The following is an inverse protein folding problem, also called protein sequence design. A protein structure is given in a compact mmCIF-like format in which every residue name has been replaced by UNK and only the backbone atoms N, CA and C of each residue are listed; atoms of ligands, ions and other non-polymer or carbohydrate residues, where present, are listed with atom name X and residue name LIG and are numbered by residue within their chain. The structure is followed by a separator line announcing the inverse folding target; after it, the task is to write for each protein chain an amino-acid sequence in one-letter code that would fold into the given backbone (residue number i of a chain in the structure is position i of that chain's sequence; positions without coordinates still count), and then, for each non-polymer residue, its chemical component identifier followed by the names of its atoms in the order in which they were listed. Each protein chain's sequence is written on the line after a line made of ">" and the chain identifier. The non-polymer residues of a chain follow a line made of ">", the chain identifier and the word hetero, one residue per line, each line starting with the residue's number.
data_IF_106745075777
#
_entry.id   IF_106745075777
#
_cell.length_a   1.000
_cell.length_b   1.000
_cell.length_c   1.000
_cell.angle_alpha   90.00
_cell.angle_beta   90.00
_cell.angle_gamma   90.00
#
_symmetry.space_group_name_H-M   'P 1'
#
loop_
_entity.id
_entity.type
_entity.pdbx_description
1 polymer ?
#
# COMPACT_ATOMS: atom_id res chain seq x y z
N UNK A 1 -18.38 -24.77 -0.41
CA UNK A 1 -18.96 -23.45 -0.49
C UNK A 1 -17.08 -22.53 -0.27
N UNK A 2 -17.42 -21.92 -1.47
CA UNK A 2 -16.00 -21.13 -1.86
C UNK A 2 -15.69 -19.79 -0.68
N UNK A 3 -14.86 -20.10 -0.06
CA UNK A 3 -14.34 -19.18 0.75
C UNK A 3 -14.29 -17.91 0.27
N UNK A 4 -15.02 -16.77 0.45
CA UNK A 4 -14.92 -15.55 0.17
C UNK A 4 -13.77 -14.55 0.71
N UNK A 5 -12.38 -14.96 0.59
CA UNK A 5 -11.70 -13.87 1.26
C UNK A 5 -11.75 -12.62 0.87
N UNK A 6 -12.22 -11.82 2.12
CA UNK A 6 -12.86 -10.32 1.85
C UNK A 6 -11.25 -10.29 1.57
N UNK A 7 -11.19 -9.48 0.02
CA UNK A 7 -9.31 -9.21 0.25
C UNK A 7 -9.34 -7.51 0.73
N UNK A 8 -8.07 -7.82 1.82
CA UNK A 8 -8.09 -6.58 2.52
C UNK A 8 -7.66 -5.35 1.75
N UNK A 9 -8.76 -4.21 1.68
CA UNK A 9 -8.24 -3.14 1.05
C UNK A 9 -6.64 -1.83 1.43
N UNK A 10 -6.40 -2.38 2.59
CA UNK A 10 -5.31 -1.55 3.39
C UNK A 10 -3.95 -2.49 2.95
N UNK A 11 -3.00 -1.63 2.54
CA UNK A 11 -1.68 -1.90 1.88
C UNK A 11 -0.40 -1.69 2.75
N UNK A 12 0.81 -3.00 3.32
CA UNK A 12 2.09 -1.77 3.34
C UNK A 12 2.72 -2.08 2.04
N UNK A 13 3.59 -0.56 1.96
CA UNK A 13 4.31 -0.36 0.80
C UNK A 13 5.58 -0.49 1.28
N UNK A 14 6.74 -1.39 1.16
CA UNK A 14 7.58 -1.10 1.66
C UNK A 14 8.35 -0.41 0.28
N UNK A 15 9.52 0.33 -0.01
CA UNK A 15 10.40 0.83 -0.69
C UNK A 15 11.77 1.24 -0.37
N UNK A 16 12.59 1.59 -1.53
CA UNK A 16 13.66 1.27 -1.58
C UNK A 16 13.60 3.39 -1.36
N UNK A 17 14.79 4.02 -0.48
CA UNK A 17 15.20 5.22 0.18
C UNK A 17 15.96 5.87 -0.58
N UNK A 18 16.74 5.07 -1.35
CA UNK A 18 17.41 5.57 -2.61
C UNK A 18 17.13 6.18 -3.84
N UNK A 19 15.52 5.65 -3.92
CA UNK A 19 14.83 5.83 -5.33
C UNK A 19 13.84 6.53 -4.48
N UNK A 20 13.10 6.41 -3.94
CA UNK A 20 11.85 7.31 -3.19
C UNK A 20 12.18 7.84 -2.25
N UNK A 21 11.47 9.16 -1.66
CA UNK A 21 11.11 8.78 -0.22
C UNK A 21 9.38 8.66 0.44
N UNK A 22 9.86 8.72 1.21
CA UNK A 22 7.85 8.55 1.91
C UNK A 22 6.94 9.93 1.45
N UNK A 23 7.56 10.71 1.56
CA UNK A 23 6.38 12.18 1.05
C UNK A 23 6.17 11.92 -0.27
N UNK A 24 7.17 11.52 -1.36
CA UNK A 24 7.24 10.98 -2.85
C UNK A 24 6.64 9.77 -2.85
N UNK A 25 6.03 8.92 -2.33
CA UNK A 25 5.22 7.48 -2.35
C UNK A 25 4.23 8.20 -2.09
N UNK A 26 4.15 8.96 -0.74
CA UNK A 26 2.65 9.26 -0.17
C UNK A 26 1.91 10.24 -1.45
N UNK A 27 2.66 10.87 -2.27
CA UNK A 27 1.89 11.78 -3.13
C UNK A 27 1.43 10.70 -4.40
N UNK A 28 2.43 9.98 -4.80
CA UNK A 28 2.67 8.89 -5.95
C UNK A 28 1.23 8.01 -5.78
N UNK A 29 1.16 7.84 -4.09
CA UNK A 29 -0.05 6.82 -4.19
C UNK A 29 -1.76 7.56 -4.40
N UNK A 30 -1.29 9.06 -3.77
CA UNK A 30 -2.38 9.26 -3.49
C UNK A 30 -3.17 9.83 -4.99
N UNK A 31 -2.09 10.34 -5.79
CA UNK A 31 -2.55 10.24 -7.29
C UNK A 31 -3.45 9.18 -7.87
N UNK A 32 -3.01 7.83 -7.54
CA UNK A 32 -3.89 6.55 -7.44
C UNK A 32 -5.26 6.46 -6.97
N UNK A 33 -5.42 7.52 -6.16
CA UNK A 33 -6.45 7.27 -5.49
C UNK A 33 -6.61 6.81 -3.90
N UNK A 34 -5.56 5.85 -3.87
CA UNK A 34 -4.92 5.84 -2.18
C UNK A 34 -5.19 6.44 -0.91
N UNK A 35 -5.52 6.26 0.22
CA UNK A 35 -5.17 7.32 1.14
C UNK A 35 -4.51 6.99 2.20
N UNK A 36 -3.41 7.33 2.53
CA UNK A 36 -2.27 7.30 3.35
C UNK A 36 -3.36 6.71 5.14
N UNK A 37 -2.51 5.83 5.63
CA UNK A 37 -3.47 5.43 6.75
C UNK A 37 -1.87 5.66 8.07
N UNK A 38 -0.90 5.27 7.08
CA UNK A 38 0.49 5.57 8.60
C UNK A 38 1.45 5.27 7.67
N UNK A 39 2.56 6.39 8.42
CA UNK A 39 3.73 6.13 7.53
C UNK A 39 5.26 5.51 8.80
N UNK A 40 5.24 4.55 8.58
CA UNK A 40 6.11 4.09 9.60
C UNK A 40 7.68 4.59 9.50
N UNK A 41 8.24 4.79 10.63
CA UNK A 41 9.13 5.84 10.96
C UNK A 41 10.59 4.23 11.20
N UNK A 42 10.43 3.60 11.74
CA UNK A 42 11.65 2.62 11.56
C UNK A 42 11.78 1.99 10.84
N UNK A 43 11.44 1.81 9.68
CA UNK A 43 11.27 0.92 8.68
C UNK A 43 11.05 1.75 7.30
N UNK A 44 11.37 1.63 5.93
CA UNK A 44 11.05 1.96 4.44
C UNK A 44 9.96 1.92 3.97
N UNK A 45 8.48 1.74 4.76
CA UNK A 45 7.07 1.48 4.24
C UNK A 45 6.04 2.40 4.70
N UNK A 46 4.93 2.77 4.16
CA UNK A 46 3.75 3.18 4.33
C UNK A 46 2.64 2.08 4.20
N UNK A 47 1.48 2.86 4.91
CA UNK A 47 0.10 2.29 4.70
C UNK A 47 -0.75 2.63 4.38
N UNK A 48 -1.80 1.97 3.25
CA UNK A 48 -2.23 3.29 2.40
C UNK A 48 -3.96 2.09 2.37
N UNK A 49 -5.23 3.23 2.20
CA UNK A 49 -6.28 2.31 1.74
C UNK A 49 -6.50 2.57 0.27
N UNK A 50 -7.26 1.77 -0.25
CA UNK A 50 -8.24 1.65 -1.83
C UNK A 50 -9.41 1.72 -1.18
N UNK A 51 -10.14 2.79 -1.98
CA UNK A 51 -11.60 3.33 -1.53
C UNK A 51 -12.28 2.39 -1.97
N UNK A 52 -13.79 2.18 -1.62
CA UNK A 52 -14.51 0.86 -2.35
C UNK A 52 -14.45 1.42 -3.89
N UNK A 53 -14.95 2.13 -4.29
CA UNK A 53 -15.08 3.00 -5.67
C UNK A 53 -14.30 2.88 -6.61
N UNK A 54 -12.92 2.13 -6.04
CA UNK A 54 -11.68 2.10 -7.22
C UNK A 54 -11.68 0.56 -7.49
N UNK A 55 -11.20 0.00 -8.47
CA UNK A 55 -10.38 -1.33 -8.48
C UNK A 55 -9.63 -2.29 -7.76
N UNK A 56 -9.81 -2.79 -6.76
CA UNK A 56 -8.43 -3.17 -6.32
C UNK A 56 -7.30 -3.85 -6.72
N UNK A 57 -7.76 -4.61 -7.44
CA UNK A 57 -6.61 -5.22 -8.25
C UNK A 57 -5.91 -5.01 -9.21
N UNK A 58 -6.49 -3.34 -10.26
CA UNK A 58 -5.56 -2.65 -11.00
C UNK A 58 -5.00 -2.01 -9.76
N UNK A 59 -5.76 -1.24 -8.65
CA UNK A 59 -5.07 -0.23 -7.69
C UNK A 59 -3.40 -1.32 -6.93
N UNK A 60 -3.75 -2.26 -7.01
CA UNK A 60 -2.47 -2.81 -6.09
C UNK A 60 -1.75 -2.86 -7.39
N UNK A 61 -1.90 -3.39 -8.61
CA UNK A 61 -0.87 -3.41 -9.58
C UNK A 61 -0.10 -1.93 -9.90
N UNK A 62 -0.87 -0.92 -9.86
CA UNK A 62 -0.42 0.03 -10.14
C UNK A 62 0.84 0.84 -8.93
N UNK A 63 0.26 0.44 -7.79
CA UNK A 63 0.95 1.02 -6.90
C UNK A 63 2.48 0.35 -6.72
N UNK A 64 2.35 -1.32 -6.76
CA UNK A 64 3.64 -1.96 -7.16
C UNK A 64 4.57 -1.62 -8.25
N UNK A 65 4.24 -0.78 -9.44
CA UNK A 65 4.98 -0.18 -10.69
C UNK A 65 5.65 1.14 -10.01
N UNK A 66 4.88 1.99 -8.59
CA UNK A 66 5.45 3.22 -8.35
C UNK A 66 7.31 3.28 -8.10
N UNK A 67 7.47 3.98 -8.43
CA UNK A 67 9.25 4.09 -8.45
C UNK A 67 10.16 4.32 -7.22
N UNK A 68 10.90 3.28 -7.21
CA UNK A 68 11.67 2.84 -5.66
C UNK A 68 10.34 1.58 -4.81
N UNK A 69 9.24 1.31 -5.43
CA UNK A 69 8.84 0.15 -4.39
C UNK A 69 9.18 -1.07 -4.62
N UNK A 70 9.40 -1.49 -3.63
CA UNK A 70 9.80 -3.24 -3.70
C UNK A 70 9.04 -3.82 -3.25
N UNK A 71 7.83 -3.69 -2.63
CA UNK A 71 6.63 -4.89 -1.73
C UNK A 71 5.65 -3.82 -1.94
N UNK A 72 4.32 -4.23 -2.09
CA UNK A 72 2.86 -4.13 -1.89
C UNK A 72 2.32 -5.16 -1.28
N UNK A 73 2.06 -5.27 0.12
CA UNK A 73 1.74 -6.56 0.74
C UNK A 73 0.20 -6.22 1.71
N UNK A 74 -0.56 -7.03 1.66
CA UNK A 74 -1.92 -6.76 2.12
C UNK A 74 -1.81 -6.44 3.51
N UNK A 75 -2.14 -5.43 4.14
CA UNK A 75 -1.99 -5.02 5.65
C UNK A 75 -3.24 -6.04 6.60
N UNK A 76 -2.95 -7.36 6.35
CA UNK A 76 -2.88 -7.89 7.58
C UNK A 76 -2.27 -7.32 8.55
N UNK A 77 -3.30 -6.64 9.77
CA UNK A 77 -2.89 -6.74 11.03
C UNK A 77 -1.94 -7.53 11.45
N UNK A 78 -0.41 -7.55 11.55
CA UNK A 78 -0.05 -8.49 12.53
C UNK A 78 -0.31 -8.00 13.59
N UNK A 79 -1.64 -9.18 13.92
CA UNK A 79 -2.13 -9.39 15.70
C UNK A 79 -0.44 -9.97 16.31
N UNK A 80 0.15 -9.36 16.63
CA UNK A 80 1.46 -9.66 17.51
C UNK A 80 0.51 -9.84 18.76
N UNK A 81 0.19 -11.65 18.90
CA UNK A 81 0.13 -12.50 19.86
C UNK A 81 1.43 -12.38 21.20
#
# INVERSE_FOLDING_TARGET
>A
MEQASSATRDFIIFYDRTLTTAPQLIAASQKLGAELLYEYQNFNAIAVHIPEHLDLSTREKQLAQLNGVLQVNPSQMMQLH
#
